data_IF_863193194930
#
_entry.id   IF_863193194930
#
_cell.length_a   1.000
_cell.length_b   1.000
_cell.length_c   1.000
_cell.angle_alpha   90.00
_cell.angle_beta   90.00
_cell.angle_gamma   90.00
#
_symmetry.space_group_name_H-M   'P 1'
#
loop_
_entity.id
_entity.type
_entity.pdbx_description
1 polymer ?
#
# COMPACT_ATOMS: atom_id res chain seq x y z
N UNK A 1 -8.29 -0.11 -8.04
CA UNK A 1 -7.03 0.28 -7.39
C UNK A 1 -7.90 1.62 -5.90
N UNK A 2 -7.51 0.82 -5.10
CA UNK A 2 -7.79 1.27 -3.67
C UNK A 2 -7.09 1.98 -3.08
N UNK A 3 -6.99 3.64 -3.12
CA UNK A 3 -6.39 4.67 -2.79
C UNK A 3 -6.21 4.24 -1.09
N UNK A 4 -5.46 4.86 -0.36
CA UNK A 4 -4.82 4.76 1.11
C UNK A 4 -5.54 5.75 1.69
N UNK A 5 -6.74 4.80 2.26
CA UNK A 5 -7.47 5.62 3.50
C UNK A 5 -7.32 6.72 4.19
N UNK A 6 -7.55 8.08 4.76
CA UNK A 6 -6.88 8.76 5.30
C UNK A 6 -6.75 8.05 6.64
N UNK A 7 -7.93 7.50 7.39
CA UNK A 7 -7.33 6.54 8.81
C UNK A 7 -6.62 5.92 8.58
N UNK A 8 -6.16 4.85 7.32
CA UNK A 8 -5.44 3.69 7.70
C UNK A 8 -3.46 4.59 7.39
N UNK A 9 -3.68 6.02 6.64
CA UNK A 9 -2.28 6.85 6.62
C UNK A 9 -1.72 6.66 8.67
N UNK A 10 -3.34 7.43 8.76
CA UNK A 10 -3.17 7.89 10.61
C UNK A 10 -2.44 6.87 11.30
N UNK A 11 -3.25 5.22 10.41
CA UNK A 11 -2.67 4.35 11.67
C UNK A 11 -1.11 3.57 11.18
N UNK A 12 -0.62 4.28 10.11
CA UNK A 12 0.60 3.91 9.70
C UNK A 12 1.66 4.72 10.25
N UNK A 13 1.38 6.26 10.99
CA UNK A 13 2.15 6.98 11.68
C UNK A 13 2.11 6.84 12.71
N UNK A 14 1.06 6.77 13.44
CA UNK A 14 0.49 6.31 14.79
C UNK A 14 -0.35 5.06 14.75
N UNK A 15 0.09 4.10 15.24
CA UNK A 15 0.06 2.31 14.89
C UNK A 15 -1.24 2.26 16.46
N UNK A 16 -1.42 3.16 17.52
CA UNK A 16 -2.29 3.47 18.56
C UNK A 16 -3.31 4.17 18.06
N UNK A 17 -3.27 5.30 17.37
CA UNK A 17 -3.99 6.27 16.80
C UNK A 17 -5.28 5.93 16.77
N UNK A 18 -6.35 6.19 17.52
CA UNK A 18 -7.96 5.54 17.39
C UNK A 18 -8.61 7.20 16.91
N UNK A 19 -9.30 7.19 15.57
CA UNK A 19 -10.05 8.16 14.84
C UNK A 19 -10.95 7.64 14.39
N UNK A 20 -11.90 8.44 14.30
CA UNK A 20 -12.99 8.41 13.30
C UNK A 20 -13.47 9.25 12.34
N UNK A 21 -13.34 8.99 10.83
CA UNK A 21 -13.21 9.97 9.69
C UNK A 21 -13.57 9.79 8.71
N UNK A 22 -14.65 10.39 8.62
CA UNK A 22 -15.63 10.51 7.20
C UNK A 22 -15.14 10.80 5.54
N UNK A 23 -15.78 10.41 4.70
CA UNK A 23 -15.45 10.44 3.27
C UNK A 23 -14.06 10.52 3.57
N UNK A 24 -12.88 10.29 3.73
CA UNK A 24 -11.71 10.61 3.63
C UNK A 24 -11.11 12.21 3.78
N UNK A 25 -11.99 12.77 4.84
CA UNK A 25 -11.56 14.01 4.57
C UNK A 25 -11.14 14.63 5.88
N UNK A 26 -9.98 14.97 6.01
CA UNK A 26 -9.62 15.90 7.19
C UNK A 26 -9.87 16.50 8.17
N UNK A 27 -11.12 17.64 7.43
CA UNK A 27 -11.98 18.69 8.24
C UNK A 27 -12.77 17.23 9.21
N UNK A 28 -13.13 16.42 8.88
CA UNK A 28 -13.91 15.45 9.74
C UNK A 28 -13.36 14.50 10.33
N UNK A 29 -12.16 14.62 10.67
CA UNK A 29 -11.21 13.79 11.60
C UNK A 29 -12.01 14.11 12.82
N UNK A 30 -12.44 12.85 13.83
CA UNK A 30 -12.26 12.97 15.50
C UNK A 30 -10.88 12.66 15.64
N UNK A 31 -10.40 13.15 16.71
CA UNK A 31 -9.31 12.22 17.20
C UNK A 31 -10.22 11.90 18.97
N UNK A 32 -9.77 10.19 19.49
CA UNK A 32 -10.42 10.11 20.06
C UNK A 32 -9.25 9.85 21.41
N UNK A 33 -9.67 9.35 22.32
CA UNK A 33 -9.04 8.71 23.41
C UNK A 33 -7.20 9.65 23.33
N UNK A 34 -7.55 10.71 23.79
CA UNK A 34 -6.20 12.11 23.60
C UNK A 34 -5.19 11.42 22.55
N UNK A 35 -5.54 10.88 21.48
CA UNK A 35 -4.85 11.07 20.25
C UNK A 35 -4.20 11.90 19.99
N UNK A 36 -2.93 12.03 19.67
CA UNK A 36 -1.81 13.52 19.25
C UNK A 36 -2.53 13.75 17.70
N UNK A 37 -2.71 14.59 17.27
CA UNK A 37 -3.34 15.24 16.41
C UNK A 37 -2.08 15.26 15.12
N UNK A 38 -2.54 14.99 14.29
CA UNK A 38 -1.36 14.70 12.98
C UNK A 38 -1.75 15.71 12.15
N UNK A 39 -0.44 16.51 11.66
CA UNK A 39 -1.65 17.53 10.45
C UNK A 39 -1.90 16.79 9.17
N UNK A 40 -2.49 17.64 8.26
CA UNK A 40 -2.92 16.74 7.13
C UNK A 40 -1.66 16.84 6.16
N UNK A 41 -0.55 17.62 5.78
CA UNK A 41 0.21 17.74 5.33
C UNK A 41 0.85 15.80 5.38
N UNK A 42 0.86 15.47 6.95
CA UNK A 42 1.74 14.25 7.08
C UNK A 42 0.81 13.23 6.23
N UNK A 43 -0.11 13.26 6.85
CA UNK A 43 -1.09 12.49 6.64
C UNK A 43 -1.29 12.34 5.37
N UNK A 44 -1.38 13.47 3.98
CA UNK A 44 -1.24 13.76 2.93
C UNK A 44 -0.10 12.72 2.13
N UNK A 45 1.31 13.51 2.85
CA UNK A 45 2.74 12.81 2.48
C UNK A 45 2.60 11.35 2.64
N UNK A 46 2.11 10.58 4.17
CA UNK A 46 2.04 9.85 4.09
C UNK A 46 1.29 8.48 2.90
N UNK A 47 -0.18 9.34 2.61
CA UNK A 47 -0.88 8.44 1.40
C UNK A 47 -0.03 8.12 0.32
N UNK A 48 0.60 9.84 0.08
CA UNK A 48 1.47 9.78 -1.67
C UNK A 48 2.50 8.58 -1.28
N UNK A 49 3.12 8.06 0.00
CA UNK A 49 4.21 6.90 -0.01
C UNK A 49 3.91 6.13 -0.92
N UNK A 50 2.91 5.55 0.33
CA UNK A 50 2.12 4.28 0.46
C UNK A 50 1.87 3.92 -1.02
N UNK A 51 1.27 5.14 -1.60
CA UNK A 51 0.72 4.88 -3.06
C UNK A 51 1.68 4.33 -4.04
N UNK A 52 3.09 4.81 -4.09
CA UNK A 52 4.40 4.80 -4.58
C UNK A 52 5.00 3.32 -4.23
N UNK A 53 4.57 3.20 -3.32
CA UNK A 53 4.98 1.87 -2.45
C UNK A 53 4.54 0.66 -3.11
N UNK A 54 3.07 0.56 -3.36
CA UNK A 54 1.87 -0.06 -3.84
C UNK A 54 1.95 -0.15 -5.47
N UNK A 55 2.44 0.91 -6.23
CA UNK A 55 2.45 0.92 -7.63
C UNK A 55 3.49 -0.08 -8.01
N UNK A 56 4.32 0.39 -7.23
CA UNK A 56 6.06 -0.03 -7.24
C UNK A 56 5.95 -1.69 -7.33
N UNK A 57 5.12 -2.25 -5.65
CA UNK A 57 5.03 -3.65 -5.65
C UNK A 57 4.31 -4.17 -6.53
N UNK A 58 2.96 -3.76 -7.10
CA UNK A 58 2.46 -4.43 -8.35
C UNK A 58 3.03 -4.52 -9.41
N UNK A 59 4.01 -3.14 -10.28
CA UNK A 59 4.58 -3.25 -10.72
C UNK A 59 5.89 -4.40 -10.64
N UNK A 60 6.37 -4.68 -9.87
CA UNK A 60 7.79 -5.44 -9.55
C UNK A 60 6.92 -7.02 -9.79
N UNK A 61 6.21 -7.02 -8.57
CA UNK A 61 5.36 -8.63 -9.38
C UNK A 61 4.17 -8.60 -10.61
N UNK A 62 3.95 -7.63 -11.60
CA UNK A 62 3.83 -8.33 -13.25
C UNK A 62 4.95 -8.55 -13.65
N UNK A 63 6.06 -7.65 -13.46
CA UNK A 63 7.47 -7.86 -14.37
C UNK A 63 7.67 -9.19 -13.90
N UNK A 64 7.86 -9.65 -12.76
CA UNK A 64 8.16 -11.40 -12.08
C UNK A 64 7.30 -12.14 -13.01
N UNK A 65 5.85 -11.88 -13.02
CA UNK A 65 4.78 -12.91 -13.75
C UNK A 65 5.35 -12.68 -15.35
N UNK A 66 5.64 -11.64 -15.77
CA UNK A 66 6.07 -11.54 -17.14
C UNK A 66 7.00 -12.74 -17.54
N UNK A 67 8.42 -12.49 -16.67
CA UNK A 67 9.37 -13.05 -16.75
C UNK A 67 8.76 -14.71 -16.23
N UNK A 68 8.82 -14.98 -15.80
CA UNK A 68 8.23 -16.30 -15.39
C UNK A 68 7.67 -16.99 -16.46
N UNK A 69 6.44 -16.39 -16.75
CA UNK A 69 5.71 -16.68 -18.35
C UNK A 69 7.04 -16.80 -19.18
N UNK A 70 7.30 -15.96 -19.44
CA UNK A 70 8.85 -16.12 -21.03
C UNK A 70 9.33 -17.16 -20.56
N UNK A 71 10.11 -17.43 -19.75
CA UNK A 71 10.59 -18.70 -19.51
C UNK A 71 9.82 -20.09 -19.36
N UNK A 72 8.80 -20.26 -18.95
CA UNK A 72 7.91 -21.41 -18.80
C UNK A 72 7.83 -21.62 -20.39
N UNK A 73 7.49 -20.99 -21.40
CA UNK A 73 7.33 -20.59 -22.68
C UNK A 73 8.44 -21.44 -23.40
N UNK A 74 9.79 -20.76 -23.11
CA UNK A 74 10.70 -21.27 -23.75
C UNK A 74 11.10 -22.25 -23.15
N UNK A 75 11.01 -23.23 -21.80
CA UNK A 75 10.91 -24.06 -21.63
C UNK A 75 12.43 -23.66 -20.60
N UNK A 76 12.68 -23.16 -20.30
CA UNK A 76 13.79 -21.82 -19.52
C UNK A 76 13.45 -22.65 -17.69
N UNK A 77 14.46 -23.09 -16.68
CA UNK A 77 14.16 -22.97 -15.62
C UNK A 77 13.72 -21.37 -14.37
N UNK A 78 13.03 -21.47 -13.85
CA UNK A 78 12.29 -20.50 -12.98
C UNK A 78 13.31 -20.24 -11.61
N UNK A 79 13.45 -19.03 -11.22
CA UNK A 79 13.61 -18.64 -10.07
C UNK A 79 12.60 -18.65 -9.11
N UNK A 80 12.86 -18.84 -7.72
CA UNK A 80 11.80 -20.06 -6.71
C UNK A 80 10.71 -18.15 -7.04
N UNK A 81 11.21 -17.25 -6.96
CA UNK A 81 10.38 -15.88 -6.78
C UNK A 81 9.69 -15.99 -7.95
N UNK A 82 10.29 -16.27 -9.07
CA UNK A 82 9.22 -16.38 -10.51
C UNK A 82 8.09 -17.31 -10.15
N UNK A 83 8.42 -18.72 -9.61
CA UNK A 83 7.43 -19.59 -9.64
C UNK A 83 6.65 -19.58 -8.95
N UNK A 84 6.77 -18.69 -7.67
CA UNK A 84 5.84 -18.04 -6.40
C UNK A 84 4.74 -16.93 -7.00
N UNK A 85 4.58 -16.52 -8.07
CA UNK A 85 4.23 -15.75 -9.28
C UNK A 85 3.04 -16.38 -9.65
N UNK A 86 3.51 -17.53 -10.33
CA UNK A 86 2.39 -18.67 -10.69
C UNK A 86 1.39 -19.56 -9.97
N UNK A 87 2.26 -19.83 -9.22
CA UNK A 87 1.25 -21.01 -8.04
C UNK A 87 0.32 -19.64 -7.61
N UNK A 88 -0.96 -19.67 -7.46
CA UNK A 88 -1.64 -19.63 -6.92
C UNK A 88 -3.29 -20.17 -7.14
#
# INVERSE_FOLDING_TARGET
MTKISMAKAIKLINPDARVSVDDDNYDTIEWLFDTPIISKADIEAKIAEEEIIFKNERQAKANLKASAKAKLIAGEPLTEEEADTIVL
#
